data_IF_929931898123
#
_entry.id   IF_929931898123
#
_cell.length_a   1.000
_cell.length_b   1.000
_cell.length_c   1.000
_cell.angle_alpha   90.00
_cell.angle_beta   90.00
_cell.angle_gamma   90.00
#
_symmetry.space_group_name_H-M   'P 1'
#
loop_
_entity.id
_entity.type
_entity.pdbx_description
1 polymer ?
#
# COMPACT_ATOMS: atom_id res chain seq x y z
N UNK A 1 -25.26 1.04 8.52
CA UNK A 1 -24.01 -0.50 8.73
C UNK A 1 -22.73 0.64 8.50
N UNK A 2 -21.61 -0.06 9.13
CA UNK A 2 -20.36 0.60 9.20
C UNK A 2 -19.80 0.52 7.82
N UNK A 3 -19.60 1.77 7.34
CA UNK A 3 -18.40 1.93 5.60
C UNK A 3 -17.29 1.34 5.86
N UNK A 4 -16.79 0.60 5.33
CA UNK A 4 -15.99 -0.21 4.80
C UNK A 4 -14.83 0.73 3.89
N UNK A 5 -13.48 0.67 3.97
CA UNK A 5 -12.69 0.91 2.62
C UNK A 5 -11.30 0.27 2.37
N UNK A 6 -10.98 -0.18 1.68
CA UNK A 6 -10.19 -1.34 0.88
C UNK A 6 -8.49 -0.03 0.58
N UNK A 7 -7.47 -0.54 0.87
CA UNK A 7 -6.24 -0.81 0.40
C UNK A 7 -5.27 -1.88 -0.45
N UNK A 8 -5.32 -2.03 -1.41
CA UNK A 8 -4.20 -2.41 -2.15
C UNK A 8 -3.00 -2.23 -1.84
N UNK A 9 -2.60 -2.96 -1.29
CA UNK A 9 -0.73 -2.97 -0.62
C UNK A 9 0.19 -3.53 -1.83
N UNK A 10 1.09 -2.52 -2.62
CA UNK A 10 2.37 -3.04 -3.50
C UNK A 10 3.82 -2.92 -2.60
N UNK A 11 4.39 -4.13 -2.97
CA UNK A 11 5.71 -3.97 -2.57
C UNK A 11 6.57 -4.33 -3.62
N UNK A 12 7.72 -3.80 -3.47
CA UNK A 12 8.67 -4.08 -4.44
C UNK A 12 9.37 -2.29 -5.24
N UNK A 13 10.61 -3.00 -6.16
CA UNK A 13 10.90 -1.83 -6.68
C UNK A 13 10.48 -1.67 -8.83
N UNK A 14 9.44 -1.01 -8.52
CA UNK A 14 8.64 -0.71 -10.08
C UNK A 14 9.46 -0.91 -10.91
N UNK A 15 10.92 0.10 -10.94
CA UNK A 15 11.54 0.34 -12.21
C UNK A 15 12.33 -1.13 -12.37
N UNK A 16 12.49 -1.97 -11.35
CA UNK A 16 12.80 -2.84 -11.67
C UNK A 16 11.88 -4.41 -12.25
N UNK A 17 10.94 -4.48 -11.79
CA UNK A 17 9.87 -4.78 -12.16
C UNK A 17 9.27 -4.85 -13.20
N UNK A 18 9.17 -3.44 -14.11
CA UNK A 18 8.94 -2.64 -15.56
C UNK A 18 10.20 -3.24 -16.58
N UNK A 19 11.69 -3.10 -16.45
CA UNK A 19 12.53 -3.72 -16.92
C UNK A 19 12.63 -5.41 -16.72
N UNK A 20 11.88 -6.05 -15.55
CA UNK A 20 12.11 -7.63 -15.63
C UNK A 20 10.67 -8.10 -16.39
N UNK A 21 9.50 -7.19 -16.96
CA UNK A 21 8.76 -7.02 -17.46
C UNK A 21 8.99 -7.05 -19.07
N UNK A 22 9.34 -6.02 -18.98
CA UNK A 22 9.86 -5.80 -20.97
C UNK A 22 10.75 -7.09 -21.28
N UNK A 23 11.93 -7.50 -20.57
CA UNK A 23 12.64 -8.18 -21.01
C UNK A 23 11.72 -9.82 -21.32
N UNK A 24 11.08 -10.25 -20.59
CA UNK A 24 9.92 -11.15 -20.28
C UNK A 24 9.51 -11.11 -21.50
N UNK A 25 8.73 -9.88 -21.77
CA UNK A 25 7.93 -9.79 -23.28
C UNK A 25 8.54 -9.46 -24.06
N UNK A 26 10.04 -9.20 -24.35
CA UNK A 26 10.45 -9.29 -25.50
C UNK A 26 11.29 -10.91 -25.76
N UNK A 27 11.32 -11.45 -25.01
CA UNK A 27 11.38 -13.13 -24.91
C UNK A 27 10.60 -13.97 -25.41
N UNK A 28 9.04 -13.42 -24.93
CA UNK A 28 7.88 -13.85 -25.67
C UNK A 28 8.06 -13.77 -26.92
N UNK A 29 8.14 -12.69 -27.40
CA UNK A 29 7.95 -11.85 -28.74
C UNK A 29 8.95 -12.49 -29.73
N UNK A 30 9.86 -12.88 -29.26
CA UNK A 30 11.15 -13.68 -30.24
C UNK A 30 10.73 -14.93 -29.99
N UNK A 31 10.23 -15.45 -29.32
CA UNK A 31 9.81 -16.95 -28.63
C UNK A 31 8.78 -17.20 -30.18
N UNK A 32 7.49 -16.13 -30.17
CA UNK A 32 6.41 -16.29 -30.64
C UNK A 32 6.83 -16.08 -32.29
N UNK A 33 7.73 -15.38 -32.68
CA UNK A 33 8.05 -15.68 -34.37
C UNK A 33 9.07 -16.57 -34.69
N UNK A 34 9.27 -17.52 -33.87
CA UNK A 34 10.45 -18.64 -33.95
C UNK A 34 9.71 -20.18 -33.96
N UNK A 35 8.27 -19.86 -33.08
CA UNK A 35 7.92 -21.72 -32.03
C UNK A 35 7.82 -22.03 -33.11
N UNK A 36 6.57 -22.09 -33.91
CA UNK A 36 6.31 -23.01 -35.49
C UNK A 36 7.46 -23.55 -35.82
N UNK A 37 8.90 -23.02 -36.18
CA UNK A 37 10.11 -23.99 -37.06
C UNK A 37 10.69 -24.23 -35.89
N UNK A 38 10.78 -24.12 -34.72
CA UNK A 38 11.87 -24.93 -34.13
C UNK A 38 10.91 -25.84 -33.17
N UNK A 39 8.92 -25.92 -33.20
CA UNK A 39 8.66 -26.80 -32.39
C UNK A 39 8.44 -26.72 -31.20
N UNK A 40 9.24 -24.92 -30.81
CA UNK A 40 9.10 -24.93 -29.36
C UNK A 40 7.37 -24.42 -28.77
N UNK A 41 7.41 -24.68 -27.59
CA UNK A 41 6.29 -24.34 -26.29
C UNK A 41 5.64 -22.73 -26.87
N UNK A 42 4.37 -22.77 -26.84
CA UNK A 42 3.37 -20.98 -26.50
C UNK A 42 4.28 -19.78 -25.80
N UNK A 43 4.64 -20.86 -24.72
CA UNK A 43 5.58 -19.54 -23.85
C UNK A 43 6.73 -19.72 -22.95
N UNK A 44 7.63 -18.55 -22.88
CA UNK A 44 9.03 -18.48 -22.16
C UNK A 44 9.15 -19.62 -20.97
N UNK A 45 7.98 -19.57 -20.13
CA UNK A 45 7.95 -20.49 -19.08
C UNK A 45 7.81 -21.73 -19.22
N UNK A 46 6.93 -22.47 -20.22
CA UNK A 46 7.34 -23.79 -20.89
C UNK A 46 8.33 -24.48 -21.18
N UNK A 47 9.18 -23.67 -21.51
CA UNK A 47 10.74 -24.07 -22.28
C UNK A 47 11.94 -24.61 -21.66
N UNK A 48 12.23 -25.93 -21.77
CA UNK A 48 13.57 -27.06 -21.13
C UNK A 48 14.31 -25.96 -21.50
N UNK A 49 15.54 -26.16 -20.84
CA UNK A 49 16.77 -25.76 -20.35
C UNK A 49 17.56 -25.80 -22.09
N UNK A 50 17.12 -26.76 -23.06
CA UNK A 50 17.75 -26.35 -24.26
C UNK A 50 17.13 -25.94 -25.23
N UNK A 51 15.78 -25.96 -24.85
CA UNK A 51 14.63 -24.38 -26.12
C UNK A 51 14.98 -23.08 -25.21
N UNK A 52 15.69 -23.34 -24.10
CA UNK A 52 15.96 -21.82 -23.56
C UNK A 52 17.42 -21.49 -24.92
N UNK A 53 18.09 -21.96 -24.72
CA UNK A 53 19.34 -21.87 -25.02
C UNK A 53 19.39 -21.83 -26.89
N UNK A 54 18.12 -22.42 -27.15
CA UNK A 54 18.13 -22.31 -28.75
C UNK A 54 17.44 -20.45 -29.19
N UNK A 55 16.57 -20.58 -28.20
CA UNK A 55 16.57 -19.05 -28.22
C UNK A 55 17.42 -18.05 -28.44
N UNK A 56 17.93 -17.90 -26.93
CA UNK A 56 19.41 -17.43 -27.02
C UNK A 56 20.35 -17.33 -27.70
N UNK A 57 20.60 -18.06 -28.51
CA UNK A 57 21.15 -18.37 -29.84
C UNK A 57 20.99 -17.71 -31.31
N UNK A 58 19.62 -17.46 -31.08
CA UNK A 58 18.48 -16.62 -32.16
C UNK A 58 18.78 -15.40 -32.02
N UNK A 59 18.65 -14.48 -31.00
CA UNK A 59 19.65 -13.61 -30.22
C UNK A 59 20.30 -13.13 -29.14
N UNK A 60 21.47 -13.35 -29.58
CA UNK A 60 22.51 -13.11 -28.64
C UNK A 60 22.65 -11.42 -27.95
N UNK A 61 21.92 -10.76 -28.35
CA UNK A 61 22.16 -9.41 -27.80
C UNK A 61 20.88 -8.93 -26.68
N UNK A 62 19.61 -10.02 -26.63
CA UNK A 62 18.62 -9.46 -26.18
C UNK A 62 18.79 -10.43 -24.68
N UNK A 63 18.82 -9.75 -23.43
CA UNK A 63 18.55 -10.25 -21.82
C UNK A 63 16.87 -10.74 -21.77
N UNK A 64 17.59 -12.10 -21.74
CA UNK A 64 16.13 -13.20 -22.39
C UNK A 64 15.84 -13.17 -20.87
N UNK A 65 14.74 -12.73 -19.88
CA UNK A 65 13.72 -14.20 -19.04
C UNK A 65 13.25 -14.56 -19.39
N UNK A 66 12.84 -16.08 -18.98
CA UNK A 66 11.99 -17.14 -19.18
C UNK A 66 10.92 -17.42 -18.64
N UNK A 67 10.78 -16.66 -16.98
CA UNK A 67 9.84 -16.63 -15.94
C UNK A 67 9.29 -15.41 -15.83
N UNK A 68 8.06 -15.25 -15.78
CA UNK A 68 7.47 -13.90 -15.57
C UNK A 68 8.00 -13.12 -14.07
N UNK A 69 8.12 -11.58 -14.14
CA UNK A 69 8.22 -11.22 -12.59
C UNK A 69 6.90 -11.52 -12.11
N UNK A 70 7.70 -11.31 -10.75
CA UNK A 70 6.75 -11.43 -9.42
C UNK A 70 5.92 -10.62 -9.35
N UNK A 71 4.38 -10.59 -9.43
CA UNK A 71 3.17 -9.30 -8.96
C UNK A 71 4.11 -8.09 -7.98
N UNK A 72 3.37 -7.21 -8.33
CA UNK A 72 4.15 -6.60 -6.87
C UNK A 72 2.70 -5.90 -6.11
N UNK A 73 1.58 -6.28 -6.59
CA UNK A 73 0.69 -6.04 -5.84
C UNK A 73 1.07 -7.68 -4.50
N UNK A 74 0.63 -6.77 -3.09
CA UNK A 74 0.85 -7.91 -2.33
C UNK A 74 -0.69 -8.34 -2.22
N UNK A 75 -1.36 -7.27 -1.91
CA UNK A 75 -2.79 -7.80 -2.36
C UNK A 75 -3.49 -6.79 -1.42
N UNK A 76 -4.91 -7.09 -0.70
CA UNK A 76 -5.84 -6.25 -0.49
C UNK A 76 -6.34 -6.09 1.13
N UNK A 77 -5.85 -5.10 2.08
CA UNK A 77 -6.27 -4.74 3.35
C UNK A 77 -7.74 -4.19 2.63
N UNK A 78 -8.96 -4.86 4.09
CA UNK A 78 -9.99 -4.48 3.85
C UNK A 78 -10.20 -3.76 5.39
N UNK A 79 -10.83 -2.86 5.59
CA UNK A 79 -10.77 -1.93 7.02
C UNK A 79 -12.55 -1.94 7.35
N UNK A 80 -13.08 -2.19 8.32
CA UNK A 80 -14.34 -1.41 8.62
C UNK A 80 -13.75 -0.16 9.82
N UNK A 81 -14.69 0.71 9.02
CA UNK A 81 -14.53 1.84 9.54
C UNK A 81 -15.83 2.32 10.87
N UNK A 82 -15.53 2.58 11.97
CA UNK A 82 -16.50 3.37 12.72
C UNK A 82 -17.26 4.53 12.69
N UNK A 83 -19.04 3.84 12.25
CA UNK A 83 -19.94 4.89 11.43
C UNK A 83 -20.54 6.22 12.77
N UNK A 84 -20.11 5.79 13.84
CA UNK A 84 -20.17 6.41 14.53
C UNK A 84 -20.42 8.08 15.11
N UNK A 85 -21.14 8.70 15.18
CA UNK A 85 -21.18 10.13 15.21
C UNK A 85 -19.98 10.96 15.76
N UNK A 86 -19.40 10.37 16.61
CA UNK A 86 -18.26 10.50 16.90
C UNK A 86 -16.93 10.85 16.40
N UNK A 87 -16.97 10.11 15.86
CA UNK A 87 -15.67 9.85 14.31
C UNK A 87 -16.12 10.54 12.98
N UNK A 88 -17.56 10.69 12.70
CA UNK A 88 -17.81 11.07 11.65
C UNK A 88 -16.68 12.15 10.98
N UNK A 89 -16.08 12.90 11.60
CA UNK A 89 -14.79 14.05 10.83
C UNK A 89 -13.67 13.31 10.09
N UNK A 90 -13.43 11.97 11.23
CA UNK A 90 -12.50 11.34 10.98
C UNK A 90 -12.45 10.49 10.02
N UNK A 91 -13.60 9.46 9.99
CA UNK A 91 -13.85 8.20 8.99
C UNK A 91 -14.30 8.97 7.72
N UNK A 92 -15.04 10.63 7.49
CA UNK A 92 -15.67 10.96 6.52
C UNK A 92 -13.82 11.50 5.41
N UNK A 93 -12.83 12.01 6.67
CA UNK A 93 -11.66 12.31 5.40
C UNK A 93 -11.12 10.99 4.86
N UNK A 94 -11.02 10.06 5.94
CA UNK A 94 -10.30 8.85 5.49
C UNK A 94 -11.17 8.33 3.79
N UNK A 95 -12.38 8.16 4.16
CA UNK A 95 -13.07 7.47 3.24
C UNK A 95 -12.63 8.57 1.62
N UNK A 96 -12.42 9.82 1.92
CA UNK A 96 -12.60 10.70 0.67
C UNK A 96 -11.10 10.90 0.53
N UNK A 97 -10.40 10.72 1.23
CA UNK A 97 -9.16 9.91 0.65
C UNK A 97 -8.51 8.59 0.13
N UNK A 98 -9.83 7.92 0.34
CA UNK A 98 -9.79 6.60 -0.43
C UNK A 98 -10.22 6.92 -1.74
N UNK A 99 -11.35 7.22 -1.92
CA UNK A 99 -12.33 7.96 -3.37
C UNK A 99 -11.46 8.43 -3.69
N UNK A 100 -11.11 9.48 -3.65
CA UNK A 100 -9.96 11.18 -4.24
C UNK A 100 -11.44 11.65 -4.44
N UNK A 101 -12.09 11.83 -3.92
CA UNK A 101 -13.47 12.59 -4.47
C UNK A 101 -13.31 13.97 -4.13
N UNK A 102 -12.59 14.62 -3.43
CA UNK A 102 -12.24 16.12 -3.20
C UNK A 102 -11.65 16.42 -3.80
N UNK A 103 -11.29 15.97 -5.42
CA UNK A 103 -10.01 16.93 -5.91
C UNK A 103 -8.68 17.04 -5.26
N UNK A 104 -8.20 18.41 -5.54
CA UNK A 104 -6.79 18.21 -5.30
C UNK A 104 -6.79 19.30 -3.78
N UNK A 105 -5.49 19.19 -3.22
CA UNK A 105 -4.94 19.56 -2.19
C UNK A 105 -5.14 21.27 -2.12
N UNK A 106 -5.83 21.76 -1.00
CA UNK A 106 -5.47 23.38 -0.86
C UNK A 106 -4.46 24.06 -0.74
N UNK A 107 -3.22 23.49 0.15
CA UNK A 107 -2.35 23.88 0.12
C UNK A 107 -1.14 23.51 -0.69
N UNK A 108 -1.38 22.17 -1.22
CA UNK A 108 -0.54 21.79 -2.19
C UNK A 108 -1.21 21.35 -3.96
N UNK A 109 -1.52 22.59 -4.29
CA UNK A 109 -2.66 22.65 -5.59
C UNK A 109 -2.14 21.13 -6.71
N UNK A 110 -0.69 21.19 -6.59
CA UNK A 110 -0.52 20.14 -7.99
C UNK A 110 -0.35 18.59 -7.22
N UNK A 111 -1.50 18.33 -5.85
CA UNK A 111 -1.64 17.59 -5.38
C UNK A 111 -2.40 16.73 -5.07
N UNK A 112 -3.41 15.62 -5.15
CA UNK A 112 -4.58 15.07 -4.98
C UNK A 112 -4.84 14.90 -3.60
N UNK A 113 -6.39 15.18 -3.24
CA UNK A 113 -6.29 14.42 -1.88
C UNK A 113 -7.18 12.88 -2.35
N UNK A 114 -6.04 12.24 -2.51
CA UNK A 114 -6.00 10.43 -3.02
C UNK A 114 -4.97 9.81 -2.28
N UNK A 115 -5.28 8.81 -2.19
CA UNK A 115 -3.99 7.57 -1.03
C UNK A 115 -3.48 7.37 -2.58
N UNK A 116 -4.33 7.11 -3.52
CA UNK A 116 -3.45 6.40 -5.07
C UNK A 116 -2.14 6.38 -5.11
N UNK A 117 -1.18 5.75 -4.89
CA UNK A 117 -0.15 5.81 -5.34
C UNK A 117 1.01 6.57 -4.02
N UNK A 118 0.02 6.59 -3.10
CA UNK A 118 1.00 7.13 -1.84
C UNK A 118 1.64 6.36 -0.93
N UNK A 119 3.09 6.24 -0.76
CA UNK A 119 3.70 5.16 -0.06
C UNK A 119 3.12 5.06 1.20
N UNK A 120 3.81 3.86 1.72
CA UNK A 120 3.79 3.81 3.37
C UNK A 120 5.04 3.81 3.47
N UNK A 121 5.66 5.11 3.83
CA UNK A 121 6.94 5.49 3.99
C UNK A 121 7.57 5.42 5.19
N UNK A 122 6.76 4.53 6.45
CA UNK A 122 7.26 4.11 7.58
C UNK A 122 6.60 2.99 8.11
N UNK A 123 7.49 1.85 8.06
CA UNK A 123 7.32 0.27 8.63
C UNK A 123 8.15 -0.36 9.64
N UNK A 124 7.62 0.01 11.10
CA UNK A 124 8.30 -0.30 12.47
C UNK A 124 7.62 -1.76 12.45
N UNK A 125 8.91 -2.97 12.02
CA UNK A 125 8.32 -4.33 12.59
C UNK A 125 7.59 -4.55 13.90
N UNK A 126 6.59 -5.36 13.55
CA UNK A 126 6.16 -5.81 14.89
C UNK A 126 6.04 -3.78 16.21
N UNK A 127 4.79 -3.27 15.14
CA UNK A 127 4.81 -2.21 15.85
C UNK A 127 3.60 -1.39 14.62
N UNK A 128 4.41 -0.69 13.71
CA UNK A 128 3.15 0.15 12.92
C UNK A 128 3.21 0.01 11.48
N UNK A 129 2.83 0.13 10.88
CA UNK A 129 2.97 0.78 8.86
C UNK A 129 2.13 2.03 9.05
N UNK A 130 2.55 2.92 8.64
CA UNK A 130 2.42 4.28 8.45
C UNK A 130 2.43 4.67 7.22
N UNK A 131 1.35 5.33 6.42
CA UNK A 131 1.16 5.90 5.37
C UNK A 131 0.55 7.28 5.04
N UNK A 132 0.15 7.72 3.91
CA UNK A 132 -1.00 8.39 3.77
C UNK A 132 -0.47 10.37 3.92
N UNK A 133 0.81 10.10 3.25
CA UNK A 133 1.74 11.35 3.26
C UNK A 133 1.38 11.58 1.37
N UNK A 134 0.14 12.19 1.42
CA UNK A 134 -0.03 12.16 0.04
C UNK A 134 0.57 13.60 -0.88
N UNK A 135 1.35 14.66 -0.18
CA UNK A 135 2.00 15.52 -0.61
C UNK A 135 3.68 15.58 -0.63
N UNK A 136 3.94 14.49 0.50
CA UNK A 136 5.47 14.76 0.41
C UNK A 136 6.28 12.67 0.02
N UNK A 137 5.12 12.22 0.76
CA UNK A 137 5.54 10.82 0.70
C UNK A 137 6.79 10.44 1.77
N UNK A 138 7.31 11.63 2.89
CA UNK A 138 8.25 11.22 3.57
C UNK A 138 7.67 11.04 5.00
N UNK A 139 6.51 11.61 4.86
CA UNK A 139 6.13 11.56 6.75
C UNK A 139 5.90 13.47 6.83
N UNK A 140 6.41 14.00 6.18
CA UNK A 140 6.62 15.38 6.68
C UNK A 140 5.38 16.50 6.14
N UNK A 141 4.65 15.52 5.31
CA UNK A 141 3.53 15.98 4.62
C UNK A 141 1.97 15.57 5.25
N UNK A 142 0.74 15.78 3.94
CA UNK A 142 -0.19 15.23 4.30
C UNK A 142 -1.19 16.63 4.65
N UNK A 143 -2.60 16.57 4.22
CA UNK A 143 -3.65 17.33 4.32
C UNK A 143 -4.56 16.92 4.14
N UNK A 144 -5.74 17.11 5.08
CA UNK A 144 -7.07 16.55 5.28
C UNK A 144 -7.77 17.06 4.45
N UNK A 145 -9.31 17.00 4.23
CA UNK A 145 -10.16 17.04 3.20
C UNK A 145 -10.80 18.56 3.48
N UNK A 146 -10.50 18.86 4.81
CA UNK A 146 -11.00 19.99 5.38
C UNK A 146 -10.22 21.06 5.25
N UNK A 147 -8.56 21.14 4.44
CA UNK A 147 -7.95 22.43 3.98
C UNK A 147 -6.59 22.30 5.27
N UNK A 148 -6.37 21.32 5.81
CA UNK A 148 -5.08 21.25 6.41
C UNK A 148 -5.26 20.11 7.60
N UNK A 149 -5.11 21.03 8.67
CA UNK A 149 -4.87 19.87 10.00
C UNK A 149 -6.17 19.98 10.63
N UNK A 150 -6.45 19.12 11.40
CA UNK A 150 -7.77 19.10 11.95
C UNK A 150 -8.12 18.45 13.67
N UNK A 151 -8.60 18.71 14.37
CA UNK A 151 -8.75 18.11 15.62
C UNK A 151 -8.95 16.38 16.20
N UNK A 152 -8.76 16.50 17.51
CA UNK A 152 -8.70 14.81 17.77
C UNK A 152 -9.91 14.55 18.24
N UNK A 153 -11.14 13.80 17.19
CA UNK A 153 -12.14 13.16 17.92
C UNK A 153 -12.14 11.79 19.52
N UNK A 154 -13.01 12.79 19.92
CA UNK A 154 -12.89 12.26 21.86
C UNK A 154 -12.92 10.71 21.67
N UNK A 155 -14.13 10.12 20.56
CA UNK A 155 -14.50 9.02 20.59
C UNK A 155 -13.09 8.12 20.38
N UNK A 156 -12.29 8.37 19.31
CA UNK A 156 -11.52 7.88 18.96
C UNK A 156 -10.18 7.82 19.68
N UNK A 157 -10.17 8.52 20.54
CA UNK A 157 -8.65 8.67 21.70
C UNK A 157 -9.14 7.92 22.74
N UNK A 158 -10.33 7.46 22.87
CA UNK A 158 -10.93 6.71 24.23
C UNK A 158 -10.51 5.02 24.11
N UNK A 159 -10.20 4.47 22.44
CA UNK A 159 -10.63 3.18 22.29
C UNK A 159 -8.75 2.60 22.23
N UNK A 160 -8.81 1.52 22.65
CA UNK A 160 -7.85 0.74 22.86
C UNK A 160 -7.16 0.09 21.52
N UNK A 161 -6.30 0.78 21.30
CA UNK A 161 -5.43 -0.05 19.79
C UNK A 161 -5.02 -1.41 20.21
N UNK A 162 -5.50 -2.56 18.96
CA UNK A 162 -5.24 -3.87 19.00
C UNK A 162 -4.73 -4.30 17.61
N UNK A 163 -3.56 -4.89 17.31
CA UNK A 163 -3.41 -5.29 15.91
C UNK A 163 -4.39 -5.74 15.06
N UNK A 164 -4.45 -4.77 13.98
CA UNK A 164 -5.14 -4.87 12.60
C UNK A 164 -5.88 -3.07 13.28
N UNK A 165 -5.82 -2.37 13.92
CA UNK A 165 -6.47 -1.18 14.30
C UNK A 165 -5.72 -0.12 13.14
N UNK A 166 -6.72 0.53 12.57
CA UNK A 166 -6.31 1.52 11.87
C UNK A 166 -7.12 3.13 12.70
N UNK A 167 -5.49 3.96 12.87
CA UNK A 167 -5.72 5.37 13.26
C UNK A 167 -4.78 6.26 12.47
N UNK A 168 -5.31 7.52 12.79
CA UNK A 168 -4.47 8.38 12.39
C UNK A 168 -3.04 8.80 13.25
N UNK A 169 -2.05 9.44 12.22
CA UNK A 169 -1.09 9.98 12.53
C UNK A 169 -1.33 11.89 12.75
N UNK A 170 -0.27 11.80 13.85
CA UNK A 170 -0.03 13.29 13.98
C UNK A 170 1.00 13.65 14.48
N UNK A 171 1.22 15.51 14.97
CA UNK A 171 2.26 15.75 15.37
C UNK A 171 2.30 16.36 16.40
N UNK A 172 1.15 16.02 17.34
CA UNK A 172 0.47 16.33 18.39
C UNK A 172 -1.14 16.32 18.99
N UNK A 173 -1.14 16.81 19.61
CA UNK A 173 -2.87 17.02 19.86
C UNK A 173 -3.09 17.95 18.36
N UNK A 174 -4.34 17.53 18.10
CA UNK A 174 -5.28 18.34 17.08
C UNK A 174 -4.79 18.59 15.74
N UNK A 175 -3.86 17.36 15.31
CA UNK A 175 -2.85 17.80 14.32
C UNK A 175 -3.37 16.53 13.06
N UNK A 176 -4.30 16.04 13.36
CA UNK A 176 -4.52 14.88 12.22
C UNK A 176 -4.69 15.34 10.68
N UNK A 177 -4.34 15.05 10.05
CA UNK A 177 -4.95 15.72 8.22
C UNK A 177 -4.73 13.98 7.38
N UNK A 178 -3.74 13.67 6.26
CA UNK A 178 -4.37 12.80 5.52
C UNK A 178 -3.62 11.74 5.87
N UNK A 179 -2.66 11.32 7.40
CA UNK A 179 -1.50 10.10 7.67
C UNK A 179 -2.60 9.12 8.59
N UNK A 180 -1.64 7.94 8.29
CA UNK A 180 -2.58 7.11 9.05
C UNK A 180 -1.96 5.93 9.30
N UNK A 181 -1.74 5.08 10.19
CA UNK A 181 -1.03 3.69 10.84
C UNK A 181 -1.66 2.60 10.92
N UNK A 182 -1.45 1.89 10.53
CA UNK A 182 -2.04 0.51 11.16
C UNK A 182 -1.36 -0.36 11.95
N UNK A 183 -1.82 -1.09 12.88
CA UNK A 183 -1.00 -1.39 14.21
C UNK A 183 -0.55 -2.74 13.57
N UNK A 184 0.31 -3.30 13.97
CA UNK A 184 0.70 -4.59 13.16
C UNK A 184 0.93 -5.85 14.61
N UNK A 185 1.23 -5.16 16.02
CA UNK A 185 1.19 -5.73 16.70
C UNK A 185 0.75 -6.24 17.78
N UNK A 186 0.48 -6.98 18.46
CA UNK A 186 -0.47 -7.89 19.83
C UNK A 186 0.33 -7.14 21.28
N UNK A 187 1.29 -7.09 21.14
CA UNK A 187 2.34 -6.28 22.46
C UNK A 187 1.74 -5.75 23.44
N UNK A 188 1.33 -5.63 24.15
CA UNK A 188 0.36 -4.87 25.59
C UNK A 188 1.68 -3.06 25.54
N UNK A 189 2.55 -3.90 26.06
CA UNK A 189 3.60 -2.67 26.58
C UNK A 189 4.00 -1.93 25.18
N UNK A 190 3.76 -2.26 23.96
CA UNK A 190 3.70 -1.16 22.83
C UNK A 190 2.40 -0.67 22.09
N UNK A 191 1.32 -1.24 22.28
CA UNK A 191 0.36 -0.62 22.33
C UNK A 191 -0.53 -0.10 23.58
N UNK A 192 0.05 0.23 24.29
CA UNK A 192 0.02 0.98 25.67
C UNK A 192 0.81 2.27 25.05
N UNK A 193 2.11 2.40 24.49
CA UNK A 193 2.22 3.87 24.10
C UNK A 193 1.43 4.71 23.20
N UNK A 194 0.76 4.04 22.58
CA UNK A 194 -0.37 4.46 21.64
C UNK A 194 -1.77 5.07 22.29
N UNK A 195 -2.04 4.12 23.48
CA UNK A 195 -3.11 4.50 24.13
C UNK A 195 -3.68 6.31 24.31
N UNK A 196 -4.86 6.84 24.00
CA UNK A 196 -5.02 8.11 24.64
C UNK A 196 -4.36 9.50 22.96
N UNK A 197 -3.51 8.84 22.35
CA UNK A 197 -2.31 9.78 21.44
C UNK A 197 -3.29 9.78 20.53
N UNK A 198 -4.10 8.85 19.67
CA UNK A 198 -4.31 8.73 18.19
C UNK A 198 -5.26 8.28 18.31
N UNK A 199 -6.38 9.12 17.51
CA UNK A 199 -7.63 8.85 17.39
C UNK A 199 -7.53 7.35 16.32
N UNK A 200 -8.00 6.58 17.49
CA UNK A 200 -8.50 4.96 16.55
C UNK A 200 -10.24 4.95 15.63
N UNK A 201 -9.90 4.62 14.30
CA UNK A 201 -11.26 4.97 14.20
C UNK A 201 -11.45 3.73 12.81
N UNK A 202 -11.30 2.63 12.76
CA UNK A 202 -11.38 1.59 11.79
C UNK A 202 -10.56 -0.02 12.56
N UNK A 203 -10.86 -0.63 11.85
CA UNK A 203 -10.01 -2.27 12.50
C UNK A 203 -9.87 -2.81 11.13
N UNK A 204 -8.84 -3.88 10.51
CA UNK A 204 -8.76 -4.62 9.60
C UNK A 204 -9.91 -5.90 9.63
N UNK A 205 -10.60 -5.78 8.60
CA UNK A 205 -11.89 -6.77 8.14
C UNK A 205 -10.91 -7.95 7.69
N UNK A 206 -10.12 -7.69 6.46
CA UNK A 206 -9.61 -8.67 6.00
C UNK A 206 -8.58 -8.38 5.21
N UNK A 207 -7.58 -9.33 4.83
CA UNK A 207 -6.14 -8.91 4.31
C UNK A 207 -5.29 -8.99 5.70
N UNK A 208 -5.29 -10.19 6.26
CA UNK A 208 -4.22 -10.30 7.21
C UNK A 208 -2.92 -11.35 6.90
N UNK A 209 -2.99 -11.80 5.91
CA UNK A 209 -1.76 -12.23 4.98
C UNK A 209 -1.29 -10.76 4.65
N UNK A 210 -1.61 -10.27 3.78
CA UNK A 210 -1.39 -8.73 4.01
C UNK A 210 -0.55 -7.82 4.59
N UNK A 211 -1.61 -8.24 5.74
CA UNK A 211 -1.01 -7.25 6.83
C UNK A 211 0.52 -7.46 7.69
N UNK A 212 0.49 -8.89 7.84
CA UNK A 212 1.90 -10.00 7.96
C UNK A 212 2.88 -9.63 6.69
N UNK A 213 2.93 -9.73 5.19
CA UNK A 213 4.05 -9.15 4.72
C UNK A 213 4.31 -7.95 4.73
N UNK A 214 3.32 -6.90 4.91
CA UNK A 214 3.72 -5.62 5.32
C UNK A 214 4.57 -5.28 6.42
N UNK A 215 4.34 -6.16 7.62
CA UNK A 215 5.41 -6.12 8.54
C UNK A 215 6.45 -6.26 8.39
N UNK A 216 6.53 -7.77 7.73
CA UNK A 216 7.83 -8.54 7.42
C UNK A 216 8.71 -7.52 6.96
N UNK A 217 7.89 -6.20 6.17
CA UNK A 217 9.05 -5.39 5.15
C UNK A 217 9.46 -3.90 5.98
N UNK A 218 8.78 -4.62 7.28
CA UNK A 218 9.35 -3.59 8.41
C UNK A 218 11.03 -3.19 8.62
N UNK A 219 10.90 -1.71 8.22
CA UNK A 219 12.44 -1.56 8.78
C UNK A 219 12.81 -1.69 9.94
N UNK A 220 14.58 -0.87 9.71
CA UNK A 220 15.40 -1.06 11.30
C UNK A 220 15.35 0.31 11.82
N UNK A 221 15.90 0.82 12.72
CA UNK A 221 15.90 1.67 13.60
C UNK A 221 14.64 2.96 13.61
N UNK A 222 14.93 3.53 11.64
CA UNK A 222 14.45 4.57 11.35
C UNK A 222 13.24 4.10 10.55
N UNK A 223 12.58 3.17 10.85
CA UNK A 223 11.32 2.62 10.54
C UNK A 223 11.50 2.78 8.76
N UNK A 224 11.96 2.87 7.95
CA UNK A 224 11.93 2.87 6.44
C UNK A 224 11.86 1.34 6.17
N UNK A 225 10.72 1.02 5.14
CA UNK A 225 10.94 -0.08 4.73
C UNK A 225 12.32 -0.70 3.63
N UNK A 226 12.45 -2.20 4.18
CA UNK A 226 13.01 -2.65 2.98
C UNK A 226 12.99 -3.04 1.73
N UNK A 227 11.94 -2.93 1.64
CA UNK A 227 11.85 -2.76 -0.18
C UNK A 227 10.48 -1.27 -0.14
N UNK A 228 10.53 -0.88 -1.33
CA UNK A 228 9.28 0.42 -1.47
C UNK A 228 7.99 -0.26 -1.17
N UNK A 229 7.27 0.30 -0.62
CA UNK A 229 5.28 0.09 0.03
C UNK A 229 4.21 1.06 -0.55
N UNK A 230 3.88 1.27 -1.35
CA UNK A 230 3.04 2.09 -1.78
C UNK A 230 1.21 1.47 -1.66
N UNK A 231 0.39 2.48 -1.85
CA UNK A 231 -1.44 2.07 -1.99
C UNK A 231 -1.61 1.92 -3.62
N UNK A 232 -1.50 0.72 -4.44
CA UNK A 232 -1.51 0.67 -5.74
C UNK A 232 -3.07 0.74 -5.96
N UNK A 233 -3.67 0.38 -5.27
CA UNK A 233 -5.58 1.04 -5.46
C UNK A 233 -6.23 1.34 -4.11
N UNK A 234 -7.33 1.84 -4.08
CA UNK A 234 -8.22 1.98 -2.64
C UNK A 234 -9.33 2.96 -3.31
N UNK A 235 -10.42 2.63 -2.57
CA UNK A 235 -11.42 2.97 -2.59
C UNK A 235 -12.64 2.71 -0.99
N UNK A 236 -13.92 3.00 -1.68
CA UNK A 236 -15.02 2.21 -0.60
C UNK A 236 -15.31 1.63 -1.17
N UNK A 237 -15.76 0.43 -0.17
CA UNK A 237 -16.60 -0.62 -0.88
C UNK A 237 -17.91 -0.17 -0.33
N UNK A 238 -18.81 -1.10 -1.28
CA UNK A 238 -20.27 -0.65 -1.68
C UNK A 238 -20.66 -1.41 -0.13
N UNK A 239 -21.30 -0.91 1.15
CA UNK A 239 -22.09 -1.59 1.90
C UNK A 239 -23.47 -2.55 1.27
N UNK A 240 -22.98 -3.91 1.74
CA UNK A 240 -24.16 -4.91 1.33
C UNK A 240 -24.52 -5.08 2.57
#
# INVERSE_FOLDING_TARGET
MSPSAYLDIHIGNQDEHDRAQAAYAATAALLAKNAAIYGLPPSPAALSEEQQDILRDLDRSLEMRFAPPAPLCAGRLVFALDGSQGLAKTTANFLALCTGEKGACKNAPNKKLHYLGCPVHRTVKGFVAQGGDITRGDGSGGESIYGGKFNDDKAGLKKKAKRGSLAMANAGKNTNSSQFFVVLTDDEVKLAKLHGKYVVFGELAEGWDVLERLDAVGGGADGKPTMPVWIGECGQLAGS
#
